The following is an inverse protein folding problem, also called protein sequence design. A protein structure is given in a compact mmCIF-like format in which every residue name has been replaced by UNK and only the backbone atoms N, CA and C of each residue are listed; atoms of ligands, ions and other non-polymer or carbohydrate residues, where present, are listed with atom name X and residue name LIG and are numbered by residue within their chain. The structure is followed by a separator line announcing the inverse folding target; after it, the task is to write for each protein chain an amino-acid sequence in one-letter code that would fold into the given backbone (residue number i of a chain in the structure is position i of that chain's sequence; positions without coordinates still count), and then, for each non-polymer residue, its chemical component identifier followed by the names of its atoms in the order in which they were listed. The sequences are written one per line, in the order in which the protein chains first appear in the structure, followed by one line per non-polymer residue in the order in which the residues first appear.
data_IF_606279580089
#
_entry.id   IF_606279580089
#
_cell.length_a   1.000
_cell.length_b   1.000
_cell.length_c   1.000
_cell.angle_alpha   90.00
_cell.angle_beta   90.00
_cell.angle_gamma   90.00
#
_symmetry.space_group_name_H-M   'P 1'
#
loop_
_entity.id
_entity.type
_entity.pdbx_description
1 polymer ?
#
# COMPACT_ATOMS: atom_id res chain seq x y z
N UNK A 1 20.10 19.74 13.34
CA UNK A 1 19.28 19.39 12.10
C UNK A 1 19.54 21.25 11.21
N UNK A 2 20.26 22.07 12.12
CA UNK A 2 20.36 23.09 10.76
C UNK A 2 18.95 24.22 10.09
N UNK A 3 17.82 23.96 10.89
CA UNK A 3 16.66 24.76 10.68
C UNK A 3 16.42 25.66 11.91
N UNK A 4 15.86 26.94 11.68
CA UNK A 4 15.65 27.74 12.79
C UNK A 4 14.16 27.38 13.52
N UNK A 5 14.12 27.04 14.64
CA UNK A 5 12.91 26.62 15.29
C UNK A 5 11.72 27.44 16.05
N UNK A 6 10.75 27.93 15.24
CA UNK A 6 9.81 29.21 14.97
C UNK A 6 9.27 28.70 16.25
N UNK A 7 8.24 29.90 17.19
CA UNK A 7 7.95 29.82 18.26
C UNK A 7 6.78 29.00 18.15
N UNK A 8 5.87 28.92 16.54
CA UNK A 8 4.58 28.53 16.00
C UNK A 8 4.65 26.87 15.88
N UNK A 9 6.63 26.32 16.12
CA UNK A 9 6.63 25.26 16.13
C UNK A 9 6.60 24.53 17.23
N UNK A 10 5.78 25.25 18.40
CA UNK A 10 5.72 25.12 20.14
C UNK A 10 6.97 24.81 20.59
N UNK A 11 6.72 24.79 21.63
CA UNK A 11 7.87 25.26 23.06
C UNK A 11 8.59 23.18 23.85
N UNK A 12 9.39 23.31 22.83
CA UNK A 12 9.86 21.66 23.15
C UNK A 12 10.51 21.81 24.86
N UNK A 13 10.68 22.83 25.07
CA UNK A 13 11.49 23.18 26.35
C UNK A 13 10.21 22.91 27.54
N UNK A 14 9.15 24.02 27.11
CA UNK A 14 8.10 24.00 28.72
C UNK A 14 7.73 22.17 28.15
N UNK A 15 7.66 21.66 27.41
CA UNK A 15 6.96 20.44 27.51
C UNK A 15 7.54 19.82 28.27
N UNK A 16 8.91 19.65 27.76
CA UNK A 16 9.98 18.53 28.61
C UNK A 16 9.85 18.90 30.42
N UNK A 17 9.86 20.56 30.41
CA UNK A 17 10.20 20.37 31.66
C UNK A 17 8.63 20.18 32.78
N UNK A 18 7.25 19.96 32.03
CA UNK A 18 6.11 19.92 32.39
C UNK A 18 6.26 18.49 32.41
N UNK A 19 6.91 17.80 31.60
CA UNK A 19 6.74 15.98 31.56
C UNK A 19 7.83 15.66 32.84
N UNK A 20 8.87 16.71 32.63
CA UNK A 20 10.42 16.10 34.00
C UNK A 20 9.73 16.28 35.32
N UNK A 21 8.66 17.15 35.49
CA UNK A 21 8.21 17.60 36.60
C UNK A 21 7.04 16.31 37.09
N UNK A 22 6.16 16.20 36.13
CA UNK A 22 5.20 15.14 36.12
C UNK A 22 5.72 13.82 37.07
N UNK A 23 6.80 13.47 36.08
CA UNK A 23 7.56 12.10 36.12
C UNK A 23 8.17 11.77 37.43
N UNK A 24 8.92 13.02 38.07
CA UNK A 24 10.19 12.93 39.00
C UNK A 24 9.11 13.33 39.72
N UNK A 25 8.01 14.01 40.54
CA UNK A 25 6.86 14.16 41.29
C UNK A 25 6.08 13.13 42.19
N UNK A 26 6.52 11.87 41.16
CA UNK A 26 5.86 10.42 41.76
C UNK A 26 6.91 9.71 42.61
N UNK A 27 6.10 9.86 43.70
CA UNK A 27 6.50 8.57 44.23
C UNK A 27 7.39 7.89 44.13
N UNK A 28 8.21 7.31 45.05
CA UNK A 28 9.16 6.20 44.13
C UNK A 28 8.63 5.11 44.96
N UNK A 29 8.75 4.12 43.64
CA UNK A 29 7.88 2.62 43.53
C UNK A 29 9.01 2.02 44.90
N UNK A 30 8.74 1.10 45.63
CA UNK A 30 9.21 0.40 46.86
C UNK A 30 10.01 -0.92 46.51
N UNK A 31 11.59 -0.87 45.60
CA UNK A 31 12.13 -1.66 45.76
C UNK A 31 12.33 -3.22 45.92
N UNK A 32 12.20 -4.16 45.57
CA UNK A 32 12.19 -5.81 46.16
C UNK A 32 13.18 -6.08 45.71
N UNK A 33 13.28 -7.37 46.20
CA UNK A 33 14.28 -8.56 46.10
C UNK A 33 14.64 -8.78 44.49
N UNK A 34 13.96 -8.25 43.72
CA UNK A 34 13.25 -9.28 42.22
C UNK A 34 13.05 -7.43 41.44
N UNK A 35 13.15 -6.88 42.26
CA UNK A 35 12.77 -6.13 40.82
C UNK A 35 13.40 -3.78 41.49
N UNK A 36 14.36 -3.37 40.24
CA UNK A 36 14.62 -2.30 40.41
C UNK A 36 13.95 -1.30 39.49
N UNK A 37 13.39 -0.08 39.94
CA UNK A 37 12.84 0.90 39.25
C UNK A 37 13.60 2.19 38.86
N UNK A 38 13.35 2.14 37.87
CA UNK A 38 13.83 3.52 37.05
C UNK A 38 12.74 4.46 36.37
N UNK A 39 13.02 5.91 36.39
CA UNK A 39 12.35 6.41 35.47
C UNK A 39 13.22 7.56 35.01
N UNK A 40 12.51 7.97 33.45
CA UNK A 40 12.92 8.50 32.44
C UNK A 40 12.15 9.40 31.98
N UNK A 41 12.96 10.28 30.86
CA UNK A 41 11.66 10.95 30.36
C UNK A 41 13.10 11.36 29.14
N UNK A 42 12.26 10.83 27.77
CA UNK A 42 13.29 11.44 26.30
C UNK A 42 11.99 12.20 25.48
N UNK A 43 12.59 13.51 24.83
CA UNK A 43 11.84 14.26 23.80
C UNK A 43 12.48 13.71 22.42
N UNK A 44 11.75 13.44 21.25
CA UNK A 44 12.22 13.16 20.20
C UNK A 44 11.46 14.21 18.94
N UNK A 45 12.16 14.43 17.95
CA UNK A 45 11.99 15.36 17.09
C UNK A 45 11.82 14.65 15.43
N UNK A 46 10.71 14.72 15.38
CA UNK A 46 10.58 13.97 13.78
C UNK A 46 10.23 15.64 12.55
N UNK A 47 10.50 15.05 11.68
CA UNK A 47 10.47 15.99 10.37
C UNK A 47 9.23 14.97 9.54
N UNK A 48 8.46 16.19 9.19
CA UNK A 48 7.03 16.04 8.92
C UNK A 48 7.75 15.75 6.76
N UNK A 49 8.57 16.14 6.60
CA UNK A 49 9.07 16.43 5.00
C UNK A 49 9.06 15.41 4.45
N UNK A 50 8.46 14.67 3.20
CA UNK A 50 8.75 13.79 2.52
C UNK A 50 9.99 14.09 2.06
N UNK A 51 10.91 13.03 1.39
CA UNK A 51 12.38 13.19 0.54
C UNK A 51 11.68 14.05 -0.54
N UNK A 52 12.09 14.69 -1.49
CA UNK A 52 11.71 15.01 -3.02
C UNK A 52 11.34 13.80 -3.62
N UNK A 53 12.13 13.00 -3.66
CA UNK A 53 12.54 11.50 -4.70
C UNK A 53 12.00 10.40 -4.00
N UNK A 54 10.59 10.72 -3.45
CA UNK A 54 10.14 9.43 -2.82
C UNK A 54 9.62 8.87 -3.45
N UNK A 55 9.55 7.33 -3.48
CA UNK A 55 9.23 6.76 -4.51
C UNK A 55 8.39 5.46 -3.76
N UNK A 56 6.96 5.09 -4.36
CA UNK A 56 6.65 3.61 -4.35
C UNK A 56 6.62 2.67 -5.20
N UNK A 57 6.49 1.80 -4.98
CA UNK A 57 6.14 0.78 -6.51
C UNK A 57 4.94 -0.23 -5.91
N UNK A 58 4.27 -0.87 -6.55
CA UNK A 58 3.70 -1.95 -6.52
C UNK A 58 3.20 -3.07 -7.31
N UNK A 59 3.60 -4.28 -7.00
CA UNK A 59 3.44 -5.34 -7.91
C UNK A 59 1.98 -6.27 -7.87
N UNK A 60 1.27 -6.20 -8.94
CA UNK A 60 0.29 -7.32 -9.08
C UNK A 60 0.03 -8.24 -9.76
N UNK A 61 -0.14 -9.30 -9.51
CA UNK A 61 -0.28 -10.73 -9.96
C UNK A 61 -2.07 -11.28 -9.62
N UNK A 62 -2.56 -11.54 -11.27
CA UNK A 62 -3.47 -12.55 -10.89
C UNK A 62 -2.93 -14.24 -10.98
N UNK A 63 -3.88 -14.50 -9.78
CA UNK A 63 -4.08 -16.05 -9.44
C UNK A 63 -4.89 -16.58 -9.86
N UNK A 64 -4.92 -18.08 -9.83
CA UNK A 64 -5.37 -19.24 -10.95
C UNK A 64 -7.30 -18.94 -10.29
N UNK A 65 -7.64 -18.62 -9.28
CA UNK A 65 -8.40 -18.12 -8.89
C UNK A 65 -9.80 -17.18 -8.86
N UNK A 66 -8.67 -16.50 -9.90
CA UNK A 66 -8.97 -14.97 -10.43
C UNK A 66 -9.00 -13.57 -9.65
N UNK A 67 -8.73 -14.41 -8.40
CA UNK A 67 -7.72 -13.27 -6.84
C UNK A 67 -6.67 -12.54 -7.74
N UNK A 68 -7.01 -11.45 -7.31
CA UNK A 68 -5.39 -10.95 -7.49
C UNK A 68 -4.70 -10.27 -6.25
N UNK A 69 -3.14 -10.83 -6.02
CA UNK A 69 -2.19 -10.47 -4.88
C UNK A 69 -1.75 -9.11 -5.38
N UNK A 70 -1.57 -8.30 -4.19
CA UNK A 70 -1.29 -6.91 -4.42
C UNK A 70 0.13 -6.64 -3.29
N UNK A 71 1.20 -6.54 -3.77
CA UNK A 71 2.08 -6.53 -3.01
C UNK A 71 2.82 -5.16 -2.88
N UNK A 72 3.25 -4.71 -1.55
CA UNK A 72 3.81 -3.25 -1.35
C UNK A 72 4.50 -3.01 -0.16
N UNK A 73 5.31 -2.50 -0.37
CA UNK A 73 6.74 -2.14 0.82
C UNK A 73 6.15 -1.37 1.88
N UNK A 74 4.74 -0.99 2.06
CA UNK A 74 4.31 -0.14 2.77
C UNK A 74 3.87 -1.11 4.51
N UNK A 75 4.83 0.31 5.40
CA UNK A 75 4.20 -0.50 6.77
C UNK A 75 3.45 -0.21 7.47
N UNK A 76 2.54 -1.47 7.94
CA UNK A 76 1.43 -1.53 8.65
C UNK A 76 1.59 -0.54 10.02
N UNK A 77 1.46 -0.08 10.51
CA UNK A 77 1.39 0.84 11.93
C UNK A 77 0.31 0.86 12.87
N UNK A 78 -1.16 0.35 12.50
CA UNK A 78 -2.14 0.27 13.49
C UNK A 78 -2.98 1.79 12.15
N UNK A 79 -2.93 2.15 11.18
CA UNK A 79 -3.73 3.29 10.42
C UNK A 79 -4.37 3.16 9.46
N UNK A 80 -4.33 1.07 9.30
CA UNK A 80 -4.95 0.46 8.01
C UNK A 80 -4.52 0.45 6.59
N UNK A 81 -3.48 0.31 6.38
CA UNK A 81 -2.93 0.45 5.14
C UNK A 81 -3.31 -0.56 4.25
N UNK A 82 -3.34 -1.78 5.03
CA UNK A 82 -4.06 -3.02 4.15
C UNK A 82 -5.67 -3.12 3.70
N UNK A 83 -6.01 -2.50 4.28
CA UNK A 83 -7.42 -1.79 3.79
C UNK A 83 -8.06 -0.59 3.38
N UNK A 84 -6.76 0.52 3.13
CA UNK A 84 -7.03 1.34 1.67
C UNK A 84 -6.07 0.70 0.63
N UNK A 85 -4.91 -0.10 0.52
CA UNK A 85 -4.51 -0.79 -0.45
C UNK A 85 -5.32 -2.27 -1.05
N UNK A 86 -6.14 -2.75 -0.19
CA UNK A 86 -7.26 -3.36 -0.79
C UNK A 86 -8.45 -2.27 -1.52
N UNK A 87 -9.01 -1.94 -0.89
CA UNK A 87 -9.53 -0.53 -1.49
C UNK A 87 -9.45 0.15 -2.77
N UNK A 88 -8.19 0.84 -2.73
CA UNK A 88 -7.88 1.20 -4.20
C UNK A 88 -7.57 0.46 -5.36
N UNK A 89 -7.16 -1.46 -4.92
CA UNK A 89 -6.86 -1.99 -5.85
C UNK A 89 -8.26 -2.55 -6.38
N UNK A 90 -9.36 -3.16 -5.63
CA UNK A 90 -10.30 -3.30 -5.99
C UNK A 90 -11.23 -2.40 -6.80
N UNK A 91 -11.16 -1.20 -6.54
CA UNK A 91 -11.80 -0.13 -7.07
C UNK A 91 -11.28 0.11 -8.57
N UNK A 92 -10.21 0.38 -8.71
CA UNK A 92 -9.12 0.00 -9.90
C UNK A 92 -9.13 -1.15 -11.07
N UNK A 93 -9.68 -1.79 -10.46
CA UNK A 93 -9.63 -3.51 -10.80
C UNK A 93 -11.03 -3.32 -11.14
N UNK A 94 -11.98 -2.36 -10.94
CA UNK A 94 -13.99 -3.24 -10.56
C UNK A 94 -14.27 -4.22 -10.51
N UNK A 95 -13.18 -5.09 -9.31
CA UNK A 95 -13.54 -6.33 -8.53
C UNK A 95 -14.11 -6.03 -7.45
N UNK A 96 -14.52 -7.42 -6.50
CA UNK A 96 -15.11 -7.08 -5.09
C UNK A 96 -13.69 -7.16 -4.19
N UNK A 97 -13.90 -6.09 -2.72
CA UNK A 97 -11.98 -6.18 -2.50
C UNK A 97 -11.80 -7.36 -1.83
N UNK A 98 -12.91 -8.94 -1.72
CA UNK A 98 -12.91 -10.04 -1.09
C UNK A 98 -11.99 -10.74 -1.79
N UNK A 99 -11.51 -10.39 -3.32
CA UNK A 99 -10.52 -10.97 -4.39
C UNK A 99 -9.59 -10.20 -4.20
N UNK A 100 -9.32 -9.15 -3.43
CA UNK A 100 -7.83 -8.58 -3.28
C UNK A 100 -7.26 -9.19 -1.89
N UNK A 101 -6.11 -9.62 -2.54
CA UNK A 101 -5.16 -10.07 -1.50
C UNK A 101 -3.78 -8.97 -1.46
N UNK A 102 -3.81 -8.60 0.33
CA UNK A 102 -2.58 -7.65 -0.03
C UNK A 102 -1.50 -8.46 0.78
N UNK A 103 -0.18 -8.66 -0.03
CA UNK A 103 1.14 -8.61 1.01
C UNK A 103 1.77 -7.06 0.81
N UNK A 104 2.45 -7.14 2.43
CA UNK A 104 3.05 -5.70 2.79
C UNK A 104 3.77 -6.48 3.30
N UNK A 105 4.52 -7.78 3.73
CA UNK A 105 5.67 -8.16 4.38
C UNK A 105 6.67 -7.28 3.65
N UNK A 106 7.54 -6.67 4.50
CA UNK A 106 9.15 -5.84 3.44
C UNK A 106 9.96 -7.25 3.14
N UNK A 107 10.41 -7.41 2.06
CA UNK A 107 11.66 -8.60 2.22
C UNK A 107 12.22 -7.49 0.91
N UNK A 108 13.53 -7.25 0.75
CA UNK A 108 14.64 -6.26 0.30
C UNK A 108 14.48 -6.77 -1.11
N UNK A 109 14.57 -8.03 -0.83
CA UNK A 109 14.58 -8.87 -2.54
C UNK A 109 13.87 -8.72 -3.52
N UNK A 110 12.40 -9.13 -2.71
CA UNK A 110 11.02 -9.31 -3.51
C UNK A 110 10.26 -8.24 -3.39
N UNK A 111 10.16 -6.97 -2.53
CA UNK A 111 9.25 -6.30 -2.21
C UNK A 111 9.37 -5.14 -3.01
N UNK A 112 8.29 -4.79 -3.51
CA UNK A 112 8.44 -3.50 -4.32
C UNK A 112 9.00 -2.54 -3.48
N UNK A 113 10.32 -1.38 -4.11
CA UNK A 113 10.81 -0.06 -3.42
C UNK A 113 9.67 0.55 -2.70
N UNK A 114 9.85 0.88 -1.41
CA UNK A 114 9.33 1.95 -0.79
C UNK A 114 9.97 2.93 0.08
N UNK A 115 10.44 4.14 0.12
CA UNK A 115 11.42 4.97 0.68
C UNK A 115 10.96 4.67 2.14
N UNK A 116 9.38 5.67 2.52
CA UNK A 116 8.92 5.21 3.41
C UNK A 116 7.67 5.17 3.97
N UNK A 117 6.74 4.85 4.66
CA UNK A 117 5.03 4.74 5.34
C UNK A 117 5.47 6.51 6.43
N UNK A 118 5.51 7.59 5.64
CA UNK A 118 5.50 8.74 6.72
C UNK A 118 5.08 10.01 6.08
N UNK A 119 4.45 10.82 6.55
CA UNK A 119 4.24 12.65 5.96
C UNK A 119 2.74 11.70 5.57
N UNK A 120 2.15 11.11 5.49
CA UNK A 120 0.62 11.07 5.04
C UNK A 120 0.55 10.52 3.67
N UNK A 121 1.78 10.48 2.48
CA UNK A 121 2.31 10.10 1.56
C UNK A 121 1.67 8.60 1.20
N UNK A 122 1.53 7.92 1.72
CA UNK A 122 1.24 6.52 1.16
C UNK A 122 0.09 6.40 0.57
N UNK A 123 -0.90 7.01 0.99
CA UNK A 123 -2.29 6.84 0.15
C UNK A 123 -2.11 7.61 -1.02
N UNK A 124 -1.71 8.58 -0.85
CA UNK A 124 -1.51 9.30 -2.33
C UNK A 124 -0.56 8.62 -3.47
N UNK A 125 0.83 8.48 -3.22
CA UNK A 125 1.74 7.99 -3.67
C UNK A 125 1.89 6.55 -3.90
N UNK A 126 1.31 5.71 -2.85
CA UNK A 126 0.55 4.64 -2.87
C UNK A 126 -0.39 4.02 -3.56
N UNK A 127 -1.30 4.70 -3.53
CA UNK A 127 -2.36 4.62 -4.53
C UNK A 127 -2.63 4.69 -6.05
N UNK A 128 -1.57 6.17 -6.43
CA UNK A 128 -0.97 6.05 -7.67
C UNK A 128 0.08 4.84 -7.78
N UNK A 129 0.75 4.31 -7.39
CA UNK A 129 1.28 3.23 -7.36
C UNK A 129 0.24 1.92 -8.12
N UNK A 130 -0.60 2.02 -7.51
CA UNK A 130 -1.98 1.01 -7.55
C UNK A 130 -2.71 0.43 -8.81
N UNK A 131 -3.10 1.98 -8.73
CA UNK A 131 -3.49 2.25 -9.85
C UNK A 131 -2.96 2.25 -11.34
N UNK A 132 -1.71 2.50 -10.85
CA UNK A 132 -0.89 2.36 -12.72
C UNK A 132 -0.55 0.82 -12.67
N UNK A 133 -0.56 -0.06 -11.99
CA UNK A 133 -0.29 -1.59 -11.34
C UNK A 133 -1.60 -2.28 -12.02
N UNK A 134 -2.96 -1.39 -11.37
CA UNK A 134 -4.09 -2.18 -12.34
C UNK A 134 -4.24 -1.76 -13.83
N UNK A 135 -3.69 -0.57 -14.32
CA UNK A 135 -3.97 -0.39 -15.86
C UNK A 135 -3.06 -1.28 -16.45
N UNK A 136 -1.96 -1.39 -15.74
CA UNK A 136 -1.02 -2.22 -16.80
C UNK A 136 -1.50 -4.14 -16.68
N UNK A 137 -1.93 -4.13 -15.67
CA UNK A 137 -2.76 -5.50 -15.32
C UNK A 137 -3.98 -5.70 -16.83
N UNK A 138 -4.72 -4.96 -16.65
CA UNK A 138 -5.93 -4.59 -17.10
C UNK A 138 -5.63 -4.79 -18.79
N UNK A 139 -4.58 -4.00 -19.16
CA UNK A 139 -3.20 -4.19 -20.61
C UNK A 139 -3.25 -4.72 -20.99
N UNK A 140 -2.45 -5.78 -20.14
CA UNK A 140 -2.18 -7.12 -20.24
C UNK A 140 -3.56 -8.18 -20.65
N UNK A 141 -4.07 -8.07 -19.99
CA UNK A 141 -5.67 -8.81 -19.78
C UNK A 141 -6.48 -8.44 -20.95
N UNK A 142 -6.79 -7.47 -21.65
CA UNK A 142 -6.85 -7.16 -23.12
C UNK A 142 -6.28 -7.83 -23.97
N UNK A 143 -4.50 -7.34 -23.81
CA UNK A 143 -4.04 -8.28 -25.17
C UNK A 143 -4.21 -9.41 -25.29
N UNK A 144 -4.07 -10.25 -23.83
CA UNK A 144 -4.80 -11.94 -23.84
C UNK A 144 -6.00 -11.93 -24.57
N UNK A 145 -6.77 -11.81 -24.62
CA UNK A 145 -7.87 -11.48 -24.94
C UNK A 145 -8.12 -11.76 -26.28
N UNK A 146 -7.86 -10.24 -26.81
CA UNK A 146 -7.16 -9.63 -28.24
C UNK A 146 -6.95 -11.09 -29.00
N UNK A 147 -5.67 -11.69 -28.68
CA UNK A 147 -5.32 -12.79 -28.92
C UNK A 147 -6.10 -14.37 -29.31
N UNK A 148 -6.97 -14.45 -28.04
CA UNK A 148 -8.19 -15.44 -27.74
C UNK A 148 -9.11 -15.08 -28.99
N UNK A 149 -9.57 -13.75 -28.94
CA UNK A 149 -10.94 -13.57 -29.32
C UNK A 149 -10.58 -13.25 -31.32
N UNK A 150 -9.18 -12.99 -31.37
CA UNK A 150 -8.54 -12.97 -33.05
C UNK A 150 -9.20 -11.72 -33.22
N UNK A 151 -9.31 -10.83 -32.32
CA UNK A 151 -9.40 -9.38 -32.84
C UNK A 151 -8.32 -8.41 -32.32
N UNK A 152 -8.95 -6.60 -32.38
CA UNK A 152 -8.07 -5.66 -32.02
C UNK A 152 -8.52 -5.80 -30.31
N UNK A 153 -7.07 -5.16 -30.05
CA UNK A 153 -7.39 -4.51 -28.42
C UNK A 153 -8.26 -3.61 -28.22
N UNK A 154 -8.40 -2.68 -29.33
CA UNK A 154 -9.00 -1.24 -29.28
C UNK A 154 -10.64 -1.82 -29.30
N UNK A 155 -11.02 -2.74 -29.69
CA UNK A 155 -12.51 -3.28 -29.84
C UNK A 155 -13.32 -4.08 -28.42
N UNK A 156 -11.78 -4.01 -27.47
CA UNK A 156 -12.13 -4.69 -26.05
C UNK A 156 -12.50 -4.09 -24.81
N UNK A 157 -13.44 -4.29 -24.09
CA UNK A 157 -13.84 -3.36 -22.60
C UNK A 157 -13.37 -4.69 -22.02
N UNK A 158 -13.10 -4.16 -20.56
CA UNK A 158 -12.95 -5.13 -18.95
C UNK A 158 -14.29 -4.37 -18.35
N UNK A 159 -14.66 -5.26 -17.46
CA UNK A 159 -15.68 -5.15 -16.21
C UNK A 159 -15.43 -5.76 -14.82
N UNK A 160 -14.28 -6.30 -14.48
CA UNK A 160 -13.93 -6.91 -13.32
C UNK A 160 -13.73 -8.46 -13.87
N UNK A 161 -14.68 -8.75 -14.37
CA UNK A 161 -15.20 -10.62 -14.57
C UNK A 161 -14.51 -10.88 -15.98
N UNK A 162 -14.90 -10.19 -16.92
CA UNK A 162 -14.73 -10.28 -18.59
C UNK A 162 -13.82 -9.28 -19.12
N UNK A 163 -13.25 -10.07 -19.94
CA UNK A 163 -12.33 -8.51 -20.88
C UNK A 163 -13.62 -9.17 -22.19
N UNK A 164 -14.34 -8.60 -23.03
CA UNK A 164 -15.46 -8.20 -23.77
C UNK A 164 -15.65 -7.57 -24.85
N UNK A 165 -15.88 -7.94 -26.01
CA UNK A 165 -16.29 -7.06 -27.16
C UNK A 165 -17.25 -6.13 -26.97
N UNK A 166 -16.50 -4.96 -27.39
CA UNK A 166 -17.97 -3.03 -26.85
C UNK A 166 -18.97 -3.68 -27.73
N UNK A 167 -18.96 -4.05 -29.03
CA UNK A 167 -20.30 -4.46 -29.69
C UNK A 167 -21.29 -5.57 -29.53
N UNK A 168 -20.52 -6.77 -28.55
CA UNK A 168 -21.26 -7.88 -28.38
C UNK A 168 -20.52 -8.56 -27.09
N UNK A 169 -21.50 -8.31 -26.44
CA UNK A 169 -20.74 -8.26 -25.09
C UNK A 169 -20.39 -10.07 -24.49
N UNK A 170 -21.34 -10.65 -25.65
CA UNK A 170 -21.66 -12.36 -24.94
C UNK A 170 -20.56 -13.33 -25.79
N UNK A 171 -19.56 -11.90 -26.62
CA UNK A 171 -18.22 -12.53 -27.23
C UNK A 171 -16.94 -11.85 -25.78
N UNK A 172 -16.98 -12.87 -25.14
CA UNK A 172 -16.27 -12.42 -23.99
C UNK A 172 -14.62 -13.66 -23.73
N UNK A 173 -14.12 -13.46 -23.06
CA UNK A 173 -13.25 -14.50 -21.72
C UNK A 173 -13.18 -14.02 -20.77
N UNK A 174 -13.06 -14.99 -19.77
CA UNK A 174 -13.18 -14.51 -18.47
C UNK A 174 -11.68 -14.44 -17.68
N UNK A 175 -11.56 -13.58 -16.93
CA UNK A 175 -10.40 -13.44 -16.43
C UNK A 175 -9.57 -14.07 -15.13
N UNK A 176 -10.55 -15.09 -14.34
CA UNK A 176 -9.63 -16.13 -14.32
C UNK A 176 -9.25 -17.37 -15.07
N UNK A 177 -9.96 -17.80 -16.05
CA UNK A 177 -9.56 -18.68 -17.42
C UNK A 177 -8.43 -18.24 -17.97
N UNK A 178 -7.88 -16.96 -18.29
CA UNK A 178 -6.36 -16.07 -18.52
C UNK A 178 -5.78 -16.58 -17.69
N UNK A 179 -6.04 -17.14 -15.98
CA UNK A 179 -4.78 -16.58 -15.36
C UNK A 179 -4.14 -18.06 -15.54
N UNK A 180 -4.80 -19.12 -16.18
CA UNK A 180 -4.21 -20.53 -16.39
C UNK A 180 -3.57 -20.61 -17.56
N UNK A 181 -3.35 -19.29 -18.44
CA UNK A 181 -2.94 -19.31 -20.01
C UNK A 181 -3.73 -19.92 -21.16
N UNK A 182 -3.77 -19.31 -22.33
CA UNK A 182 -4.51 -20.04 -23.29
C UNK A 182 -3.21 -20.51 -24.44
N UNK A 183 -3.50 -21.60 -24.42
CA UNK A 183 -3.00 -22.24 -25.53
C UNK A 183 -3.60 -21.84 -26.78
N UNK A 184 -2.90 -20.75 -27.52
CA UNK A 184 -3.15 -20.30 -29.28
C UNK A 184 -2.64 -21.47 -29.66
N UNK A 185 -3.75 -22.38 -30.19
CA UNK A 185 -3.00 -23.42 -31.17
C UNK A 185 -3.59 -22.19 -32.64
N UNK A 186 -1.78 -22.27 -32.90
CA UNK A 186 -1.95 -21.88 -34.27
C UNK A 186 -2.81 -22.24 -35.72
#
# INVERSE_FOLDING_TARGET
LGERMWKSHGDIMTCSNIVKEKVFSKPKLKEDENYYYGRGFAAAMKSPKGAPFSTKGCYMKLNNDGSVSVSMGGAEVGQGLRTVVRQVAAEALQIPPEKIRVYNEIDTQLSPYEWQTIGSMFTTQGGRAIIRAADKLIAVLKNTAAQVLKTDVDYLEYNGEYVYLRNDPDIRVAVADMSRGYITSD
#
